data_IF_650728688134
#
_entry.id   IF_650728688134
#
_cell.length_a   1.000
_cell.length_b   1.000
_cell.length_c   1.000
_cell.angle_alpha   90.00
_cell.angle_beta   90.00
_cell.angle_gamma   90.00
#
_symmetry.space_group_name_H-M   'P 1'
#
loop_
_entity.id
_entity.type
_entity.pdbx_description
1 polymer ?
#
# COMPACT_ATOMS: atom_id res chain seq x y z
N UNK A 1 -26.40 96.40 54.27
CA UNK A 1 -27.68 96.64 53.79
C UNK A 1 -27.51 95.53 52.59
N UNK A 2 -28.49 95.23 51.94
CA UNK A 2 -28.47 94.61 51.21
C UNK A 2 -27.46 94.06 50.26
N UNK A 3 -26.96 92.89 50.38
CA UNK A 3 -28.34 91.35 49.08
C UNK A 3 -28.07 91.47 47.80
N UNK A 4 -27.56 90.67 47.45
CA UNK A 4 -27.39 89.98 45.80
C UNK A 4 -27.39 88.74 45.83
N UNK A 5 -28.34 87.65 45.46
CA UNK A 5 -29.07 86.50 45.06
C UNK A 5 -27.77 85.85 44.18
N UNK A 6 -27.88 84.54 44.26
CA UNK A 6 -28.31 83.22 43.68
C UNK A 6 -27.61 83.11 42.49
N UNK A 7 -27.47 81.58 41.52
CA UNK A 7 -28.27 80.39 42.38
C UNK A 7 -26.71 79.43 42.48
N UNK A 8 -27.02 78.68 42.70
CA UNK A 8 -27.68 77.03 43.17
C UNK A 8 -27.76 76.28 41.48
N UNK A 9 -27.50 75.07 41.93
CA UNK A 9 -27.50 73.99 40.77
C UNK A 9 -26.86 73.66 39.48
N UNK A 10 -26.02 73.32 38.67
CA UNK A 10 -25.63 72.60 37.68
C UNK A 10 -24.91 71.03 37.61
N UNK A 11 -24.59 70.88 38.98
CA UNK A 11 -23.75 69.63 38.96
C UNK A 11 -24.13 68.31 39.38
N UNK A 12 -25.43 68.18 40.21
CA UNK A 12 -26.43 66.99 40.52
C UNK A 12 -27.36 66.22 39.39
N UNK A 13 -27.66 67.48 38.58
CA UNK A 13 -28.64 66.68 36.92
C UNK A 13 -28.15 65.73 36.42
N UNK A 14 -27.04 66.01 36.07
CA UNK A 14 -26.30 64.96 35.28
C UNK A 14 -25.68 63.60 35.53
N UNK A 15 -25.83 63.56 36.86
CA UNK A 15 -25.44 62.79 37.53
C UNK A 15 -27.09 61.31 37.80
N UNK A 16 -27.99 62.16 37.90
CA UNK A 16 -29.27 61.84 38.33
C UNK A 16 -29.65 61.13 36.88
N UNK A 17 -29.33 61.89 35.78
CA UNK A 17 -29.93 61.65 34.42
C UNK A 17 -29.33 60.35 34.09
N UNK A 18 -27.76 60.17 34.08
CA UNK A 18 -27.10 59.35 33.78
C UNK A 18 -27.22 57.91 34.54
N UNK A 19 -27.61 57.76 36.04
CA UNK A 19 -28.08 56.77 36.39
C UNK A 19 -29.37 56.20 36.45
N UNK A 20 -30.28 57.32 35.65
CA UNK A 20 -31.76 57.02 35.55
C UNK A 20 -32.08 56.37 33.93
N UNK A 21 -30.84 56.65 33.31
CA UNK A 21 -30.60 56.39 32.27
C UNK A 21 -30.35 54.61 31.94
N UNK A 22 -29.41 54.75 33.24
CA UNK A 22 -29.30 52.91 33.40
C UNK A 22 -30.51 52.66 33.95
N UNK A 23 -31.72 52.33 33.37
CA UNK A 23 -32.40 51.23 33.32
C UNK A 23 -32.77 50.37 33.83
N UNK A 24 -33.08 50.36 35.09
CA UNK A 24 -32.62 48.84 35.75
C UNK A 24 -33.31 47.83 35.01
N UNK A 25 -31.50 47.31 34.47
CA UNK A 25 -32.19 45.90 33.43
C UNK A 25 -32.98 45.03 34.06
N UNK A 26 -33.77 44.50 34.14
CA UNK A 26 -34.58 42.87 35.18
C UNK A 26 -33.38 41.87 35.10
N UNK A 27 -32.99 41.57 36.26
CA UNK A 27 -32.36 40.35 36.10
C UNK A 27 -32.64 39.51 34.76
N UNK A 28 -33.74 39.51 34.32
CA UNK A 28 -34.24 38.33 33.51
C UNK A 28 -33.79 38.58 32.15
N UNK A 29 -33.62 39.96 32.19
CA UNK A 29 -33.11 40.54 30.92
C UNK A 29 -31.35 39.86 30.56
N UNK A 30 -30.40 40.28 31.70
CA UNK A 30 -29.28 39.64 31.97
C UNK A 30 -29.16 37.87 31.24
N UNK A 31 -29.95 37.41 31.60
CA UNK A 31 -30.14 36.04 31.36
C UNK A 31 -30.46 35.58 30.08
N UNK A 32 -31.59 36.38 29.48
CA UNK A 32 -32.04 36.31 28.43
C UNK A 32 -30.85 36.77 27.38
N UNK A 33 -29.94 37.65 27.67
CA UNK A 33 -28.60 38.07 26.56
C UNK A 33 -27.52 37.03 27.19
N UNK A 34 -27.11 36.47 28.20
CA UNK A 34 -26.41 35.09 28.57
C UNK A 34 -27.23 34.10 28.05
N UNK A 35 -27.91 33.20 27.79
CA UNK A 35 -28.61 32.54 27.07
C UNK A 35 -28.69 32.68 25.28
N UNK A 36 -29.20 34.08 24.89
CA UNK A 36 -28.93 34.48 23.57
C UNK A 36 -27.15 34.17 23.16
N UNK A 37 -26.28 34.85 23.63
CA UNK A 37 -24.60 34.89 23.35
C UNK A 37 -24.56 33.01 23.57
N UNK A 38 -24.39 32.48 24.77
CA UNK A 38 -24.27 31.20 25.04
C UNK A 38 -24.71 30.14 24.06
N UNK A 39 -26.09 30.44 23.66
CA UNK A 39 -26.84 29.45 22.29
C UNK A 39 -26.01 29.63 21.07
N UNK A 40 -26.05 31.12 20.75
CA UNK A 40 -24.88 31.04 19.13
C UNK A 40 -24.02 30.44 19.50
N UNK A 41 -23.09 30.67 20.09
CA UNK A 41 -21.40 29.92 20.51
C UNK A 41 -22.18 28.32 20.85
N UNK A 42 -23.14 27.86 21.62
CA UNK A 42 -23.09 26.75 21.65
C UNK A 42 -23.91 25.84 19.87
N UNK A 43 -24.74 26.77 19.46
CA UNK A 43 -25.19 26.17 18.49
C UNK A 43 -24.48 26.16 17.05
N UNK A 44 -23.48 27.15 17.36
CA UNK A 44 -21.94 27.02 16.26
C UNK A 44 -20.98 26.13 16.81
N UNK A 45 -20.65 25.77 17.73
CA UNK A 45 -19.89 24.30 17.97
C UNK A 45 -20.38 23.05 17.38
N UNK A 46 -22.25 22.97 17.90
CA UNK A 46 -22.95 22.05 17.37
C UNK A 46 -23.06 21.97 16.32
N UNK A 47 -23.35 22.55 15.04
CA UNK A 47 -23.28 22.84 13.85
C UNK A 47 -21.92 22.27 13.17
N UNK A 48 -20.95 22.66 13.67
CA UNK A 48 -19.46 22.58 13.44
C UNK A 48 -19.36 21.00 13.66
N UNK A 49 -19.59 20.38 14.65
CA UNK A 49 -19.34 19.06 15.17
C UNK A 49 -20.17 18.28 14.65
N UNK A 50 -21.33 18.06 14.15
CA UNK A 50 -22.24 18.03 12.88
C UNK A 50 -22.04 17.81 11.20
N UNK A 51 -21.53 19.01 10.76
CA UNK A 51 -20.64 19.27 9.92
C UNK A 51 -19.72 18.38 9.81
N UNK A 52 -18.44 18.20 10.59
CA UNK A 52 -17.30 17.71 10.75
C UNK A 52 -17.30 16.25 10.80
N UNK A 53 -18.33 15.42 11.32
CA UNK A 53 -19.09 14.15 11.49
C UNK A 53 -19.62 13.81 9.92
N UNK A 54 -20.36 14.90 9.04
CA UNK A 54 -20.24 14.22 7.60
C UNK A 54 -19.32 14.22 6.90
N UNK A 55 -18.97 15.48 6.83
CA UNK A 55 -17.28 15.30 5.81
C UNK A 55 -16.66 13.91 6.31
N UNK A 56 -15.89 13.68 7.50
CA UNK A 56 -15.65 12.48 8.07
C UNK A 56 -15.95 10.70 7.13
N UNK A 57 -17.43 10.99 7.14
CA UNK A 57 -18.34 9.47 7.02
C UNK A 57 -17.98 9.78 5.31
N UNK A 58 -18.16 11.01 5.05
CA UNK A 58 -17.81 11.10 3.28
C UNK A 58 -16.37 10.38 2.55
N UNK A 59 -15.73 11.04 3.78
CA UNK A 59 -14.02 10.65 3.12
C UNK A 59 -13.84 9.62 3.22
N UNK A 60 -13.94 8.65 4.56
CA UNK A 60 -14.36 7.24 4.45
C UNK A 60 -14.58 6.20 3.30
N UNK A 61 -16.01 6.82 3.16
CA UNK A 61 -16.54 6.28 1.98
C UNK A 61 -15.80 6.14 0.68
N UNK A 62 -15.24 7.21 0.43
CA UNK A 62 -14.61 7.42 -1.00
C UNK A 62 -13.14 6.98 -0.46
N UNK A 63 -12.53 6.81 0.08
CA UNK A 63 -11.36 5.91 1.10
C UNK A 63 -11.91 4.25 0.70
N UNK A 64 -12.40 3.85 1.07
CA UNK A 64 -13.00 2.59 0.94
C UNK A 64 -13.09 1.77 -0.64
N UNK A 65 -13.63 3.06 -1.27
CA UNK A 65 -14.32 3.03 -2.97
C UNK A 65 -13.39 2.85 -3.86
N UNK A 66 -11.69 3.60 -2.89
CA UNK A 66 -10.89 3.90 -3.75
C UNK A 66 -9.96 2.61 -3.36
N UNK A 67 -9.85 2.30 -2.44
CA UNK A 67 -8.98 1.25 -1.66
C UNK A 67 -9.68 -0.52 -2.70
N UNK A 68 -11.03 -0.22 -3.01
CA UNK A 68 -11.86 -1.69 -3.09
C UNK A 68 -11.27 -1.76 -4.91
N UNK A 69 -10.70 -0.37 -5.63
CA UNK A 69 -10.07 -0.31 -6.89
C UNK A 69 -8.80 -0.65 -6.40
N UNK A 70 -8.51 -0.50 -5.42
CA UNK A 70 -6.49 -0.45 -5.52
C UNK A 70 -6.27 -2.07 -5.63
N UNK A 71 -7.39 -3.09 -4.32
CA UNK A 71 -7.31 -4.74 -4.80
C UNK A 71 -7.54 -5.33 -5.99
N UNK A 72 -8.68 -4.48 -6.63
CA UNK A 72 -8.83 -4.90 -7.71
C UNK A 72 -8.06 -5.07 -8.40
N UNK A 73 -7.25 -4.22 -8.85
CA UNK A 73 -6.15 -4.05 -9.57
C UNK A 73 -4.99 -5.18 -8.92
N UNK A 74 -4.62 -5.20 -7.73
CA UNK A 74 -4.13 -6.36 -7.01
C UNK A 74 -3.79 -7.78 -7.37
N UNK A 75 -5.83 -7.82 -7.59
CA UNK A 75 -5.68 -9.34 -7.78
C UNK A 75 -5.44 -9.83 -9.16
N UNK A 76 -5.46 -8.75 -10.23
CA UNK A 76 -4.95 -8.80 -11.74
C UNK A 76 -4.02 -9.34 -11.79
N UNK A 77 -3.21 -8.87 -11.32
CA UNK A 77 -1.25 -8.16 -11.09
C UNK A 77 -1.10 -9.52 -10.39
N UNK A 78 -1.24 -10.08 -9.30
CA UNK A 78 -1.19 -11.37 -8.40
C UNK A 78 -1.35 -12.45 -9.74
N UNK A 79 -2.04 -12.20 -9.86
CA UNK A 79 -2.37 -13.27 -11.16
C UNK A 79 -1.54 -13.78 -12.10
N UNK A 80 -1.24 -12.56 -12.90
CA UNK A 80 -0.48 -12.72 -13.96
C UNK A 80 1.77 -13.19 -13.42
N UNK A 81 1.56 -12.96 -11.79
CA UNK A 81 3.09 -12.99 -10.72
C UNK A 81 2.51 -14.27 -11.07
N UNK A 82 1.89 -15.14 -10.68
CA UNK A 82 1.86 -16.35 -9.94
C UNK A 82 1.79 -17.06 -11.05
N UNK A 83 1.19 -16.78 -12.60
CA UNK A 83 1.57 -17.77 -13.98
C UNK A 83 2.97 -17.72 -14.29
N UNK A 84 3.31 -16.28 -14.09
CA UNK A 84 4.82 -16.31 -13.96
C UNK A 84 5.94 -17.28 -13.29
N UNK A 85 5.46 -17.28 -11.98
CA UNK A 85 6.27 -18.48 -10.97
C UNK A 85 6.14 -19.98 -11.25
N UNK A 86 4.99 -19.95 -11.77
CA UNK A 86 4.43 -21.68 -12.32
C UNK A 86 5.62 -22.10 -13.42
N UNK A 87 5.83 -21.09 -14.41
CA UNK A 87 6.32 -21.38 -15.75
C UNK A 87 7.74 -21.39 -15.00
N UNK A 88 8.26 -20.53 -14.07
CA UNK A 88 9.92 -20.40 -13.78
C UNK A 88 10.54 -21.34 -13.43
N UNK A 89 8.81 -22.02 -12.27
CA UNK A 89 8.99 -23.31 -11.49
C UNK A 89 9.63 -24.56 -12.28
N UNK A 90 8.44 -24.50 -13.19
CA UNK A 90 8.59 -25.76 -14.56
C UNK A 90 9.94 -25.49 -15.07
N UNK A 91 11.03 -24.71 -15.37
CA UNK A 91 11.93 -24.03 -16.19
C UNK A 91 13.18 -24.67 -15.17
N UNK A 92 13.07 -24.59 -13.82
CA UNK A 92 14.29 -24.81 -12.93
C UNK A 92 14.16 -26.42 -12.73
N UNK A 93 12.56 -27.04 -13.05
CA UNK A 93 12.46 -28.25 -12.61
C UNK A 93 13.31 -29.30 -13.73
N UNK A 94 13.48 -28.59 -15.37
CA UNK A 94 13.50 -28.98 -16.52
C UNK A 94 15.65 -28.85 -16.23
N UNK A 95 15.93 -27.69 -16.01
CA UNK A 95 17.59 -27.53 -15.94
C UNK A 95 17.73 -28.42 -14.87
N UNK A 96 17.18 -28.33 -13.60
CA UNK A 96 17.33 -29.63 -12.67
C UNK A 96 17.54 -31.10 -12.63
N UNK A 97 16.60 -31.67 -13.38
CA UNK A 97 16.40 -32.95 -14.76
C UNK A 97 18.22 -33.12 -15.70
N UNK A 98 17.98 -31.90 -16.45
CA UNK A 98 19.38 -31.76 -16.99
C UNK A 98 20.20 -32.11 -16.27
N UNK A 99 20.65 -31.50 -15.51
CA UNK A 99 21.98 -31.70 -14.72
C UNK A 99 22.20 -32.50 -13.63
N UNK A 100 21.28 -33.21 -13.15
CA UNK A 100 20.92 -34.38 -12.22
C UNK A 100 21.22 -35.84 -13.35
N UNK A 101 20.86 -35.78 -14.33
CA UNK A 101 20.70 -37.14 -15.35
C UNK A 101 22.13 -37.04 -15.91
N UNK A 102 22.89 -35.65 -16.33
CA UNK A 102 24.16 -35.57 -16.45
C UNK A 102 23.89 -35.33 -18.36
N UNK A 103 22.78 -34.94 -18.82
CA UNK A 103 22.13 -35.30 -20.51
C UNK A 103 22.33 -33.56 -21.03
N UNK A 104 23.45 -32.94 -20.21
CA UNK A 104 24.07 -31.71 -20.96
C UNK A 104 24.37 -31.64 -22.32
N UNK A 105 24.67 -32.37 -23.03
CA UNK A 105 25.51 -32.72 -24.27
C UNK A 105 24.38 -32.94 -24.93
N UNK A 106 24.54 -32.55 -26.09
CA UNK A 106 23.06 -31.96 -27.15
C UNK A 106 22.07 -31.18 -26.46
N UNK A 107 22.00 -30.63 -25.44
CA UNK A 107 21.04 -29.85 -24.81
C UNK A 107 21.30 -28.61 -24.56
N UNK A 108 22.91 -28.75 -24.50
CA UNK A 108 23.34 -27.26 -24.37
C UNK A 108 22.13 -25.47 -24.43
N UNK A 109 21.53 -25.87 -25.49
CA UNK A 109 20.01 -24.70 -25.86
C UNK A 109 19.37 -24.64 -24.59
N UNK A 110 18.57 -25.64 -24.05
CA UNK A 110 18.18 -25.79 -23.11
C UNK A 110 19.09 -24.96 -22.01
N UNK A 111 19.55 -25.57 -21.59
CA UNK A 111 20.72 -25.04 -20.87
C UNK A 111 21.10 -23.86 -20.59
N UNK A 112 21.51 -23.05 -21.96
CA UNK A 112 21.23 -21.84 -22.10
C UNK A 112 19.80 -21.17 -21.95
N UNK A 113 18.86 -22.02 -22.35
CA UNK A 113 17.77 -20.62 -22.18
C UNK A 113 17.84 -21.06 -20.81
N UNK A 114 17.56 -22.19 -20.09
CA UNK A 114 16.71 -21.98 -18.49
C UNK A 114 17.65 -21.01 -18.05
N UNK A 115 19.26 -21.60 -18.02
CA UNK A 115 19.95 -20.48 -17.22
C UNK A 115 20.07 -19.12 -17.26
N UNK A 116 19.62 -18.87 -18.38
CA UNK A 116 19.38 -17.69 -19.15
C UNK A 116 17.84 -17.21 -18.03
N UNK A 117 17.05 -17.64 -18.05
CA UNK A 117 15.58 -17.30 -17.54
C UNK A 117 15.52 -17.52 -15.72
N UNK A 118 16.94 -18.46 -14.63
CA UNK A 118 16.97 -18.52 -13.49
C UNK A 118 16.80 -17.45 -13.08
N UNK A 119 17.76 -16.06 -13.57
CA UNK A 119 17.74 -15.65 -13.23
C UNK A 119 17.03 -14.04 -13.56
N UNK A 120 16.06 -14.35 -14.01
CA UNK A 120 14.40 -13.21 -14.21
C UNK A 120 13.69 -13.69 -13.00
N UNK A 121 13.08 -12.10 -13.22
CA UNK A 121 11.61 -12.31 -11.94
C UNK A 121 11.19 -11.32 -12.54
N UNK A 122 9.38 -11.48 -12.11
CA UNK A 122 8.63 -10.64 -12.48
C UNK A 122 8.03 -10.16 -11.13
N UNK A 123 8.04 -9.48 -10.60
CA UNK A 123 7.67 -8.33 -9.28
C UNK A 123 6.41 -8.11 -9.27
N UNK A 124 5.63 -8.64 -8.37
CA UNK A 124 4.35 -7.81 -7.81
C UNK A 124 4.46 -6.68 -7.27
N UNK A 125 3.99 -5.68 -7.95
CA UNK A 125 4.09 -3.94 -7.66
C UNK A 125 2.53 -4.07 -6.87
N UNK A 126 2.21 -3.84 -5.53
CA UNK A 126 1.03 -3.40 -5.06
C UNK A 126 0.32 -2.17 -5.62
N UNK A 127 -1.09 -1.98 -5.55
CA UNK A 127 -1.67 -0.22 -6.27
C UNK A 127 -1.52 -0.02 -4.50
N UNK A 128 -0.59 0.69 -3.82
CA UNK A 128 -0.26 1.16 -2.43
C UNK A 128 -0.99 2.74 -2.35
N UNK A 129 -1.59 3.38 -3.63
CA UNK A 129 -2.08 4.58 -3.49
C UNK A 129 -2.37 5.08 -2.30
N UNK A 130 -3.61 4.44 -1.95
CA UNK A 130 -4.66 4.75 -1.28
C UNK A 130 -4.77 4.72 0.34
N UNK A 131 -3.88 3.75 0.28
CA UNK A 131 -3.38 3.21 1.90
C UNK A 131 -2.35 4.21 2.20
N UNK A 132 -0.97 3.99 1.20
CA UNK A 132 -0.35 4.93 1.48
C UNK A 132 -0.51 6.44 1.87
N UNK A 133 -1.39 7.14 1.33
CA UNK A 133 -2.38 8.40 0.84
C UNK A 133 -2.80 8.58 2.75
N UNK A 134 -3.35 7.66 3.27
CA UNK A 134 -4.35 7.12 4.22
C UNK A 134 -3.22 7.28 5.47
N UNK A 135 -2.40 6.58 5.27
CA UNK A 135 -1.18 6.36 6.55
C UNK A 135 -0.57 8.02 6.59
N UNK A 136 0.19 8.69 5.29
CA UNK A 136 0.79 9.41 5.38
C UNK A 136 -0.14 11.15 6.38
N UNK A 137 -1.37 10.85 6.06
CA UNK A 137 -1.93 11.68 6.40
C UNK A 137 -2.71 11.59 7.91
N UNK A 138 -2.34 10.73 8.58
CA UNK A 138 -2.62 9.95 9.72
C UNK A 138 -4.51 9.60 9.41
N UNK A 139 -4.88 9.57 8.18
CA UNK A 139 -6.16 9.52 8.57
C UNK A 139 -7.16 8.35 8.37
N UNK A 140 -5.97 7.29 8.88
CA UNK A 140 -6.35 5.49 9.14
C UNK A 140 -7.43 5.83 10.35
N UNK A 141 -7.77 7.06 11.28
CA UNK A 141 -8.61 6.84 12.13
C UNK A 141 -9.95 7.03 11.41
N UNK A 142 -10.15 7.45 10.41
CA UNK A 142 -11.08 7.99 9.66
C UNK A 142 -12.00 6.78 9.38
N UNK A 143 -11.34 5.66 9.22
CA UNK A 143 -12.10 4.31 9.44
C UNK A 143 -12.73 3.98 11.06
N UNK A 144 -14.20 4.10 10.66
CA UNK A 144 -14.77 3.44 12.16
C UNK A 144 -15.19 2.42 11.98
N UNK A 145 -15.30 1.49 11.19
CA UNK A 145 -15.68 -0.25 11.17
C UNK A 145 -14.14 -0.22 11.77
N UNK A 146 -14.61 -1.36 12.11
CA UNK A 146 -13.16 -2.09 13.01
C UNK A 146 -12.43 -3.11 12.74
N UNK A 147 -13.36 -3.94 12.25
CA UNK A 147 -13.49 -5.12 11.46
C UNK A 147 -12.91 -5.08 9.67
N UNK A 148 -13.05 -3.88 9.29
CA UNK A 148 -12.66 -3.23 7.68
C UNK A 148 -11.17 -2.56 8.36
N UNK A 149 -10.68 -1.65 8.93
CA UNK A 149 -9.09 -1.50 9.50
C UNK A 149 -8.58 -2.85 9.85
N UNK A 150 -8.93 -3.64 10.28
CA UNK A 150 -8.35 -4.99 10.59
C UNK A 150 -8.10 -5.48 9.70
N UNK A 151 -8.61 -5.77 8.90
CA UNK A 151 -8.50 -6.62 7.68
C UNK A 151 -7.78 -5.74 6.50
N UNK A 152 -7.64 -4.28 6.20
CA UNK A 152 -6.63 -3.82 5.59
C UNK A 152 -5.68 -4.17 6.34
N UNK A 153 -5.30 -3.67 7.62
CA UNK A 153 -3.90 -4.40 8.39
C UNK A 153 -3.54 -5.10 7.97
N UNK A 154 -4.22 -6.19 7.93
CA UNK A 154 -3.89 -7.90 7.85
C UNK A 154 -3.56 -7.63 6.60
N UNK A 155 -4.01 -7.40 5.31
CA UNK A 155 -3.71 -7.36 4.04
C UNK A 155 -2.28 -6.50 4.08
N UNK A 156 -2.20 -5.25 4.41
CA UNK A 156 -0.82 -5.08 4.14
C UNK A 156 0.13 -5.54 5.05
N UNK A 157 -0.11 -6.41 6.10
CA UNK A 157 1.05 -6.74 6.78
C UNK A 157 1.39 -8.19 5.66
N UNK A 158 0.40 -8.79 4.91
CA UNK A 158 0.97 -9.36 3.93
C UNK A 158 1.82 -9.05 2.45
N UNK A 159 1.52 -7.90 2.60
CA UNK A 159 2.14 -7.43 1.01
C UNK A 159 3.55 -6.82 1.84
N UNK A 160 3.65 -6.31 3.03
CA UNK A 160 5.17 -6.30 3.77
C UNK A 160 5.89 -7.46 3.82
N UNK A 161 5.72 -8.56 4.16
CA UNK A 161 5.95 -9.74 4.10
C UNK A 161 6.68 -9.87 2.75
N UNK A 162 6.04 -10.39 1.86
CA UNK A 162 6.04 -10.59 0.45
C UNK A 162 7.09 -9.75 0.05
N UNK A 163 7.42 -8.25 0.06
CA UNK A 163 8.48 -7.62 -0.30
C UNK A 163 9.43 -7.74 0.04
N UNK A 164 9.88 -8.41 1.56
CA UNK A 164 10.99 -9.02 2.26
C UNK A 164 11.15 -10.06 1.64
N UNK A 165 9.98 -11.44 1.29
CA UNK A 165 10.57 -12.47 -0.01
C UNK A 165 11.14 -12.24 -1.21
N UNK A 166 10.91 -10.87 -1.73
CA UNK A 166 11.66 -10.77 -2.87
C UNK A 166 12.79 -10.41 -2.59
N UNK A 167 12.91 -9.33 -1.89
CA UNK A 167 14.45 -9.29 -1.87
C UNK A 167 15.48 -10.36 -1.39
N UNK A 168 14.78 -11.41 -0.30
CA UNK A 168 15.68 -12.46 -0.45
C UNK A 168 15.43 -13.12 -1.54
N UNK A 169 14.77 -13.49 -2.72
CA UNK A 169 14.67 -13.99 -4.00
C UNK A 169 15.37 -13.23 -4.81
N UNK A 170 15.61 -11.70 -4.67
CA UNK A 170 16.61 -11.28 -5.15
C UNK A 170 18.36 -10.99 -4.79
N UNK A 171 18.19 -11.31 -3.79
CA UNK A 171 19.55 -11.84 -3.39
C UNK A 171 19.89 -13.07 -3.58
N UNK A 172 19.58 -14.38 -4.02
CA UNK A 172 19.33 -15.60 -4.10
C UNK A 172 20.08 -15.75 -5.58
N UNK A 173 19.04 -14.79 -6.49
CA UNK A 173 19.63 -14.41 -8.26
C UNK A 173 20.25 -14.49 -8.46
N UNK A 174 21.31 -13.10 -7.48
CA UNK A 174 22.17 -12.19 -7.50
C UNK A 174 23.73 -13.18 -7.70
N UNK A 175 23.62 -14.29 -5.96
CA UNK A 175 24.39 -15.29 -5.69
C UNK A 175 24.61 -16.64 -6.82
N UNK A 176 23.21 -16.68 -8.00
CA UNK A 176 23.70 -17.83 -8.96
C UNK A 176 24.70 -16.89 -9.95
N UNK A 177 25.09 -15.72 -10.24
CA UNK A 177 25.53 -14.81 -11.17
C UNK A 177 27.21 -15.74 -11.14
N UNK A 178 27.66 -15.87 -10.48
CA UNK A 178 29.18 -16.51 -9.94
C UNK A 178 29.40 -17.59 -10.91
N UNK A 179 28.61 -18.37 -10.42
CA UNK A 179 28.37 -19.79 -10.88
C UNK A 179 27.70 -19.76 -12.52
N UNK A 180 26.75 -19.35 -12.98
CA UNK A 180 26.59 -19.04 -14.58
C UNK A 180 27.65 -18.71 -15.12
N UNK A 181 27.95 -17.44 -14.51
CA UNK A 181 29.33 -16.72 -15.73
C UNK A 181 30.37 -17.93 -16.06
N UNK A 182 30.88 -18.98 -14.75
CA UNK A 182 31.67 -20.20 -15.36
C UNK A 182 31.39 -20.73 -16.23
N UNK A 183 29.99 -21.41 -16.39
CA UNK A 183 29.21 -22.59 -16.83
C UNK A 183 29.15 -21.75 -18.34
N UNK A 184 28.17 -20.55 -18.13
CA UNK A 184 28.03 -20.32 -19.64
C UNK A 184 28.79 -19.04 -20.31
N UNK A 185 28.88 -19.41 -21.76
CA UNK A 185 29.45 -18.42 -22.83
C UNK A 185 28.76 -17.07 -23.00
N UNK A 186 29.40 -15.94 -22.38
CA UNK A 186 28.34 -14.32 -22.47
C UNK A 186 28.22 -14.08 -23.60
N UNK A 187 28.95 -14.88 -24.73
CA UNK A 187 28.86 -14.04 -26.30
C UNK A 187 27.45 -14.91 -26.77
N UNK A 188 26.94 -16.03 -26.29
CA UNK A 188 25.95 -16.93 -26.45
C UNK A 188 24.08 -15.80 -26.02
N UNK A 189 24.56 -15.59 -24.76
CA UNK A 189 23.73 -15.07 -23.60
C UNK A 189 23.46 -13.86 -24.61
N UNK A 190 24.34 -13.05 -25.36
CA UNK A 190 24.26 -11.85 -26.03
C UNK A 190 23.27 -11.87 -27.68
N UNK A 191 23.61 -12.97 -28.16
CA UNK A 191 22.89 -13.56 -29.31
C UNK A 191 21.37 -13.80 -28.98
N UNK A 192 21.47 -14.43 -27.99
CA UNK A 192 19.81 -14.56 -27.44
C UNK A 192 18.71 -13.66 -27.31
N UNK A 193 19.25 -12.17 -27.01
CA UNK A 193 18.82 -11.48 -26.37
C UNK A 193 18.07 -10.86 -28.24
N UNK A 194 16.79 -10.90 -28.47
CA UNK A 194 16.15 -10.00 -29.77
C UNK A 194 15.29 -9.38 -29.57
N UNK A 195 15.11 -8.21 -30.48
CA UNK A 195 13.79 -7.06 -30.09
C UNK A 195 12.48 -8.17 -29.82
N UNK A 196 12.58 -9.37 -29.76
CA UNK A 196 10.56 -9.79 -29.02
C UNK A 196 11.30 -10.26 -27.90
N UNK A 197 12.56 -10.77 -27.12
CA UNK A 197 12.97 -11.16 -25.96
C UNK A 197 14.30 -12.19 -25.77
N UNK A 198 13.95 -12.85 -25.11
CA UNK A 198 15.12 -14.22 -24.91
C UNK A 198 14.36 -15.39 -25.62
N UNK A 199 15.11 -15.50 -26.88
CA UNK A 199 14.92 -16.69 -27.38
C UNK A 199 16.22 -17.75 -27.49
N UNK A 200 15.45 -19.20 -27.26
CA UNK A 200 16.59 -20.41 -27.32
C UNK A 200 17.34 -20.01 -28.14
N UNK A 201 18.52 -20.72 -28.30
CA UNK A 201 19.98 -20.97 -29.09
C UNK A 201 18.84 -22.20 -30.22
N UNK A 202 19.14 -21.71 -31.78
CA UNK A 202 18.38 -22.97 -32.88
C UNK A 202 19.56 -24.06 -32.66
N UNK A 203 20.51 -23.57 -32.69
CA UNK A 203 21.60 -25.29 -31.95
C UNK A 203 22.22 -25.37 -31.12
N UNK A 204 23.17 -26.43 -30.78
CA UNK A 204 23.64 -26.41 -29.63
C UNK A 204 25.14 -25.89 -29.79
N UNK A 205 25.38 -24.52 -28.91
CA UNK A 205 25.99 -23.63 -28.71
C UNK A 205 27.55 -24.61 -27.38
N UNK A 206 28.63 -24.47 -27.55
CA UNK A 206 29.62 -25.39 -26.38
C UNK A 206 29.26 -24.10 -25.56
N UNK A 207 29.17 -25.23 -23.94
CA UNK A 207 29.38 -24.36 -22.81
C UNK A 207 31.03 -23.63 -22.73
N UNK A 208 30.81 -22.73 -21.61
CA UNK A 208 32.50 -22.57 -21.30
C UNK A 208 33.06 -23.36 -20.19
N UNK A 209 31.99 -23.82 -19.63
CA UNK A 209 32.73 -25.26 -19.35
C UNK A 209 31.90 -26.19 -18.76
N UNK A 210 31.93 -27.53 -18.93
CA UNK A 210 31.14 -28.75 -18.28
C UNK A 210 31.63 -29.20 -17.02
N UNK A 211 32.13 -28.47 -16.15
CA UNK A 211 33.00 -29.23 -14.68
C UNK A 211 31.99 -29.43 -13.91
N UNK A 212 31.79 -31.24 -13.63
CA UNK A 212 30.28 -30.95 -12.49
C UNK A 212 30.52 -30.33 -11.66
N UNK A 213 31.69 -29.92 -10.52
CA UNK A 213 31.64 -29.43 -9.83
C UNK A 213 30.92 -28.10 -9.86
N UNK A 214 30.66 -27.40 -11.12
CA UNK A 214 30.15 -26.14 -11.39
C UNK A 214 28.55 -26.32 -11.12
N UNK A 215 28.39 -27.36 -11.95
CA UNK A 215 27.32 -28.12 -12.46
C UNK A 215 26.30 -28.42 -10.94
N UNK A 216 26.86 -28.99 -9.66
CA UNK A 216 26.44 -29.29 -8.73
C UNK A 216 26.04 -27.65 -7.63
N UNK A 217 26.81 -26.81 -8.21
CA UNK A 217 27.02 -25.06 -7.40
C UNK A 217 25.77 -24.55 -8.46
N UNK A 218 25.79 -24.73 -9.34
CA UNK A 218 24.46 -24.15 -9.69
C UNK A 218 22.79 -25.19 -9.77
N UNK A 219 22.89 -26.19 -9.84
CA UNK A 219 21.86 -27.29 -8.97
C UNK A 219 21.78 -26.72 -7.11
N UNK A 220 22.67 -26.05 -6.57
CA UNK A 220 22.55 -25.47 -5.51
C UNK A 220 21.77 -24.54 -5.20
N UNK A 221 22.09 -23.93 -6.60
CA UNK A 221 21.71 -22.47 -6.46
C UNK A 221 20.46 -22.49 -7.09
N UNK A 222 19.94 -23.44 -7.96
CA UNK A 222 18.61 -23.54 -8.28
C UNK A 222 17.65 -23.98 -7.19
N UNK A 223 18.06 -24.64 -6.50
CA UNK A 223 17.03 -25.21 -5.18
C UNK A 223 16.55 -24.18 -3.97
N UNK A 224 18.17 -23.37 -3.96
CA UNK A 224 17.19 -21.94 -3.07
C UNK A 224 16.27 -21.49 -3.90
N UNK A 225 16.61 -20.75 -5.35
CA UNK A 225 15.19 -20.30 -5.76
C UNK A 225 14.12 -20.90 -6.37
N UNK A 226 14.09 -22.38 -5.98
CA UNK A 226 13.09 -23.24 -6.29
C UNK A 226 12.39 -23.07 -4.48
N UNK A 227 12.92 -22.80 -3.55
CA UNK A 227 12.14 -22.89 -2.36
C UNK A 227 12.08 -21.18 -1.98
N UNK A 228 12.73 -19.80 -2.73
CA UNK A 228 12.09 -18.75 -2.62
C UNK A 228 11.16 -18.57 -3.18
N UNK A 229 10.74 -19.39 -4.58
CA UNK A 229 9.44 -19.22 -5.54
C UNK A 229 8.30 -19.98 -5.02
N UNK A 230 8.60 -20.93 -4.53
CA UNK A 230 7.53 -21.43 -3.84
C UNK A 230 6.83 -20.64 -2.28
N UNK A 231 7.47 -20.56 -1.39
CA UNK A 231 7.14 -19.16 -0.41
C UNK A 231 6.51 -18.22 -1.02
N UNK A 232 7.05 -17.59 -1.91
CA UNK A 232 6.18 -16.30 -2.90
C UNK A 232 4.95 -16.90 -3.44
N UNK A 233 4.73 -17.95 -4.14
CA UNK A 233 4.02 -18.16 -4.60
C UNK A 233 2.72 -18.57 -3.53
N UNK A 234 2.87 -19.09 -2.54
CA UNK A 234 1.84 -19.39 -1.70
C UNK A 234 1.44 -18.10 -0.63
N UNK A 235 2.54 -17.23 -0.55
CA UNK A 235 2.14 -15.23 -0.26
C UNK A 235 1.23 -15.13 -1.14
N UNK A 236 1.69 -14.94 -2.44
CA UNK A 236 0.85 -14.18 -3.31
C UNK A 236 -0.45 -14.79 -3.62
N UNK A 237 -1.18 -16.21 -3.51
CA UNK A 237 -2.16 -16.98 -3.28
C UNK A 237 -2.89 -16.68 -2.07
N UNK A 238 -2.29 -16.84 -1.04
CA UNK A 238 -3.21 -15.97 0.63
C UNK A 238 -3.47 -14.48 0.06
N UNK A 239 -2.69 -13.77 -0.75
CA UNK A 239 -2.68 -12.22 -0.64
C UNK A 239 -4.43 -12.10 -1.72
N UNK A 240 -3.97 -13.05 -2.56
CA UNK A 240 -5.14 -12.60 -3.61
C UNK A 240 -6.74 -12.95 -3.16
N UNK A 241 -6.49 -14.19 -2.32
CA UNK A 241 -7.59 -14.96 -1.38
C UNK A 241 -8.16 -13.68 -0.27
N UNK A 242 -7.00 -13.34 0.15
CA UNK A 242 -7.05 -11.69 1.46
C UNK A 242 -7.99 -10.90 0.47
N UNK A 243 -7.24 -10.74 -0.59
CA UNK A 243 -7.65 -9.09 -1.43
C UNK A 243 -9.27 -9.38 -1.71
N UNK A 244 -9.78 -10.47 -1.86
CA UNK A 244 -11.12 -10.45 -2.74
C UNK A 244 -11.95 -11.05 -1.56
N UNK A 245 -11.86 -11.42 -0.12
CA UNK A 245 -12.23 -11.55 0.91
C UNK A 245 -12.91 -9.91 1.47
N UNK A 246 -11.51 -9.32 1.36
CA UNK A 246 -11.39 -7.91 1.64
C UNK A 246 -11.96 -7.00 0.78
N UNK A 247 -12.46 -7.33 -1.01
CA UNK A 247 -13.31 -6.51 -1.53
C UNK A 247 -14.72 -6.67 -0.55
N UNK A 248 -14.96 -7.80 -0.60
CA UNK A 248 -16.68 -8.31 -0.62
C UNK A 248 -16.88 -8.18 0.89
N UNK A 249 -16.14 -8.02 2.15
CA UNK A 249 -16.15 -7.58 3.23
C UNK A 249 -16.43 -5.87 3.15
N UNK A 250 -15.78 -5.51 2.03
CA UNK A 250 -16.05 -3.73 2.24
C UNK A 250 -17.07 -3.22 1.69
N UNK A 251 -17.69 -4.45 0.47
CA UNK A 251 -18.48 -4.03 -0.34
C UNK A 251 -19.92 -4.01 0.88
N UNK A 252 -19.81 -5.02 1.41
CA UNK A 252 -21.07 -5.31 2.60
C UNK A 252 -20.84 -4.40 3.50
N UNK A 253 -19.59 -3.67 3.89
CA UNK A 253 -20.09 -2.68 5.67
C UNK A 253 -20.25 -1.57 4.98
N UNK A 254 -20.33 -0.76 3.64
CA UNK A 254 -20.25 0.48 3.60
C UNK A 254 -21.46 0.32 2.48
N UNK A 255 -22.06 -0.63 1.93
CA UNK A 255 -23.29 -0.79 0.82
C UNK A 255 -23.21 -0.29 -0.24
N UNK A 256 -21.79 -0.73 -0.18
CA UNK A 256 -21.18 -0.41 -1.96
C UNK A 256 -21.79 -1.30 -3.25
N UNK A 257 -21.58 -2.58 -3.26
CA UNK A 257 -22.74 -3.30 -4.02
C UNK A 257 -23.70 -4.26 -3.55
#
# INVERSE_FOLDING_TARGET
MEENQAPENEKDLSTKEVISSLKKRNWSSYIKEFFMLFLAVFCGFLAENYRGNMVEKRQEKQFIQSFIEDLKSDTATIRVALDFRKLKMTQMDSLMLLLRNQTIKGHENELYFFGRSLVRSVWFQNNDRTFAQLKNSGSLRLIRNEQATDSIMAYQKLIERLITNHEDDRTERYNAFPVLSQIFNPFVFDQMVTATGIQRPTDNPPLRSYDPALQQDLAFCIHQLKGSTFIIEDRLAQLNDKAIRLIDLLNKEYDLE
#
